data_IF_502175861377
#
_entry.id   IF_502175861377
#
_cell.length_a   1.000
_cell.length_b   1.000
_cell.length_c   1.000
_cell.angle_alpha   90.00
_cell.angle_beta   90.00
_cell.angle_gamma   90.00
#
_symmetry.space_group_name_H-M   'P 1'
#
loop_
_entity.id
_entity.type
_entity.pdbx_description
1 polymer ?
#
# COMPACT_ATOMS: atom_id res chain seq x y z
N UNK A 1 -17.68 18.52 -42.50
CA UNK A 1 -16.28 17.36 -42.16
C UNK A 1 -17.28 16.28 -41.23
N UNK A 2 -16.71 15.13 -42.16
CA UNK A 2 -17.62 13.97 -41.83
C UNK A 2 -16.87 12.91 -40.84
N UNK A 3 -18.10 12.11 -40.26
CA UNK A 3 -18.12 11.76 -38.88
C UNK A 3 -16.61 10.54 -39.08
N UNK A 4 -16.40 9.76 -40.27
CA UNK A 4 -14.60 9.28 -40.65
C UNK A 4 -13.56 9.45 -40.48
N UNK A 5 -13.71 11.34 -40.28
CA UNK A 5 -12.10 11.52 -39.96
C UNK A 5 -12.20 11.85 -38.18
N UNK A 6 -13.30 12.25 -37.96
CA UNK A 6 -13.04 12.13 -36.64
C UNK A 6 -12.57 11.31 -35.53
N UNK A 7 -13.46 9.84 -36.75
CA UNK A 7 -12.71 8.58 -35.78
C UNK A 7 -11.46 8.24 -36.21
N UNK A 8 -10.90 8.52 -37.30
CA UNK A 8 -9.01 8.38 -37.64
C UNK A 8 -8.51 8.97 -36.84
N UNK A 9 -8.78 10.75 -36.27
CA UNK A 9 -8.13 11.49 -35.08
C UNK A 9 -8.29 10.33 -34.27
N UNK A 10 -9.16 10.21 -33.63
CA UNK A 10 -9.18 9.11 -32.06
C UNK A 10 -8.72 7.79 -32.40
N UNK A 11 -8.86 6.96 -33.15
CA UNK A 11 -8.48 6.09 -33.59
C UNK A 11 -7.30 6.03 -33.54
N UNK A 12 -6.06 6.99 -34.51
CA UNK A 12 -4.52 6.72 -34.31
C UNK A 12 -4.17 7.50 -33.03
N UNK A 13 -4.59 8.31 -32.32
CA UNK A 13 -5.03 8.51 -30.77
C UNK A 13 -4.46 7.46 -29.88
N UNK A 14 -5.84 6.66 -29.85
CA UNK A 14 -5.75 5.15 -29.21
C UNK A 14 -4.53 4.53 -29.40
N UNK A 15 -4.32 4.34 -30.87
CA UNK A 15 -3.00 3.60 -31.14
C UNK A 15 -2.03 4.26 -30.41
N UNK A 16 -1.61 5.16 -30.75
CA UNK A 16 -0.36 5.51 -29.56
C UNK A 16 -0.46 5.36 -28.28
N UNK A 17 -1.39 5.73 -27.48
CA UNK A 17 -1.80 5.33 -26.25
C UNK A 17 -1.49 3.76 -26.22
N UNK A 18 -2.10 2.59 -26.83
CA UNK A 18 -1.80 1.45 -26.55
C UNK A 18 -0.55 1.02 -27.13
N UNK A 19 0.03 2.17 -27.58
CA UNK A 19 1.87 1.88 -27.85
C UNK A 19 2.22 2.36 -26.93
N UNK A 20 1.88 2.81 -25.65
CA UNK A 20 2.36 3.76 -24.45
C UNK A 20 3.30 4.84 -25.11
N UNK A 21 2.88 5.54 -26.10
CA UNK A 21 3.24 6.50 -26.61
C UNK A 21 2.93 7.77 -26.51
N UNK A 22 2.89 7.64 -24.78
CA UNK A 22 2.00 9.10 -24.40
C UNK A 22 2.33 10.63 -24.68
N UNK A 23 3.18 10.80 -25.78
CA UNK A 23 3.51 11.77 -26.01
C UNK A 23 2.61 12.27 -27.46
N UNK A 24 2.71 11.25 -28.16
CA UNK A 24 1.91 11.70 -29.63
C UNK A 24 0.77 11.04 -29.26
N UNK A 25 -0.01 10.06 -28.35
CA UNK A 25 -1.40 10.17 -27.68
C UNK A 25 -2.08 11.45 -27.41
N UNK A 26 -0.72 12.26 -25.87
CA UNK A 26 -1.26 13.51 -25.71
C UNK A 26 -1.89 14.32 -27.03
N UNK A 27 -1.14 14.65 -28.02
CA UNK A 27 -0.55 15.74 -29.26
C UNK A 27 -1.95 15.11 -30.29
N UNK A 28 -2.39 13.77 -30.75
CA UNK A 28 -3.15 13.40 -31.37
C UNK A 28 -4.90 13.40 -30.50
N UNK A 29 -4.64 12.73 -28.98
CA UNK A 29 -6.33 13.27 -28.19
C UNK A 29 -6.24 14.64 -28.21
N UNK A 30 -5.56 15.89 -27.93
CA UNK A 30 -5.87 17.16 -28.04
C UNK A 30 -6.80 17.60 -29.26
N UNK A 31 -5.94 17.20 -30.16
CA UNK A 31 -6.36 17.50 -31.47
C UNK A 31 -7.52 17.12 -31.99
N UNK A 32 -8.16 15.88 -31.64
CA UNK A 32 -9.54 15.24 -31.46
C UNK A 32 -10.50 16.13 -30.97
N UNK A 33 -10.12 16.08 -29.52
CA UNK A 33 -11.23 17.02 -28.31
C UNK A 33 -11.27 18.53 -29.25
N UNK A 34 -10.41 19.03 -29.49
CA UNK A 34 -10.40 20.38 -29.88
C UNK A 34 -11.30 20.78 -31.14
N UNK A 35 -11.91 19.48 -31.98
CA UNK A 35 -12.80 19.52 -32.57
C UNK A 35 -14.22 19.68 -32.59
N UNK A 36 -15.14 20.67 -33.00
CA UNK A 36 -16.43 21.05 -32.55
C UNK A 36 -17.38 19.89 -33.10
N UNK A 37 -17.06 18.29 -33.94
CA UNK A 37 -18.46 17.46 -34.43
C UNK A 37 -17.30 16.24 -33.69
N UNK A 38 -17.57 15.88 -32.11
CA UNK A 38 -17.19 14.71 -31.66
C UNK A 38 -18.36 13.96 -31.26
N UNK A 39 -18.13 12.15 -31.93
CA UNK A 39 -18.77 11.43 -31.30
C UNK A 39 -18.61 11.54 -29.54
N UNK A 40 -20.02 11.92 -28.91
CA UNK A 40 -19.98 11.45 -27.55
C UNK A 40 -19.49 10.62 -26.90
N UNK A 41 -19.68 9.42 -27.46
CA UNK A 41 -19.10 8.29 -26.38
C UNK A 41 -17.26 8.44 -26.73
N UNK A 42 -16.91 8.76 -27.92
CA UNK A 42 -15.46 8.97 -28.08
C UNK A 42 -14.86 9.85 -27.44
N UNK A 43 -15.56 11.38 -27.52
CA UNK A 43 -14.82 12.22 -26.49
C UNK A 43 -15.11 12.51 -25.20
N UNK A 44 -15.64 11.08 -24.36
CA UNK A 44 -15.42 10.60 -23.24
C UNK A 44 -14.44 9.93 -22.91
N UNK A 45 -14.24 8.93 -23.60
CA UNK A 45 -13.20 8.03 -23.69
C UNK A 45 -11.81 8.86 -23.83
N UNK A 46 -11.66 9.85 -24.66
CA UNK A 46 -10.47 10.53 -25.02
C UNK A 46 -10.15 11.54 -23.86
N UNK A 47 -10.97 12.22 -23.06
CA UNK A 47 -10.79 12.87 -21.96
C UNK A 47 -9.66 11.83 -21.05
N UNK A 48 -10.91 10.95 -20.70
CA UNK A 48 -9.92 9.70 -19.49
C UNK A 48 -8.87 9.35 -20.40
N UNK A 49 -8.42 8.85 -21.42
CA UNK A 49 -6.97 8.69 -21.98
C UNK A 49 -6.04 10.18 -21.98
N UNK A 50 -6.94 11.29 -22.20
CA UNK A 50 -5.57 12.48 -21.81
C UNK A 50 -5.09 12.47 -20.48
N UNK A 51 -6.37 12.02 -19.89
CA UNK A 51 -6.08 12.31 -18.40
C UNK A 51 -4.54 11.13 -18.00
N UNK A 52 -5.04 9.93 -18.04
CA UNK A 52 -4.17 8.59 -18.31
C UNK A 52 -2.65 8.89 -18.67
N UNK A 53 -2.61 9.54 -19.92
CA UNK A 53 -1.27 10.16 -20.96
C UNK A 53 -0.67 11.22 -19.62
N UNK A 54 -1.30 12.16 -19.54
CA UNK A 54 -1.42 13.01 -18.73
C UNK A 54 -0.76 12.40 -17.60
N UNK A 55 -1.25 11.60 -16.77
CA UNK A 55 -0.60 11.25 -15.38
C UNK A 55 0.22 10.65 -15.68
N UNK A 56 0.68 9.43 -16.59
CA UNK A 56 1.94 8.64 -16.78
C UNK A 56 3.46 9.61 -17.24
N UNK A 57 2.99 10.32 -17.65
CA UNK A 57 4.10 11.57 -18.27
C UNK A 57 4.28 12.86 -16.95
N UNK A 58 3.75 12.46 -15.75
CA UNK A 58 3.65 13.07 -14.84
C UNK A 58 3.11 14.67 -14.51
N UNK A 59 2.56 14.86 -15.87
CA UNK A 59 1.87 15.93 -16.21
C UNK A 59 0.24 16.20 -15.32
N UNK A 60 0.39 16.17 -14.22
CA UNK A 60 -0.56 16.23 -12.97
C UNK A 60 -1.36 17.44 -13.10
N UNK A 61 -1.72 18.30 -12.78
CA UNK A 61 -2.66 19.22 -13.58
C UNK A 61 -3.55 19.32 -14.99
N UNK A 62 -2.68 19.00 -16.22
CA UNK A 62 -3.35 18.70 -17.18
C UNK A 62 -4.17 17.45 -16.88
N UNK A 63 -3.64 16.16 -16.29
CA UNK A 63 -4.32 14.91 -15.90
C UNK A 63 -5.47 15.69 -15.42
N UNK A 64 -5.44 15.60 -13.77
CA UNK A 64 -6.46 16.59 -13.26
C UNK A 64 -8.07 17.20 -14.08
N UNK A 65 -7.57 17.97 -14.65
CA UNK A 65 -8.27 19.03 -15.55
C UNK A 65 -9.42 17.32 -16.41
N UNK A 66 -8.29 16.95 -17.76
CA UNK A 66 -8.86 15.53 -18.32
C UNK A 66 -9.63 15.10 -17.39
N UNK A 67 -9.51 14.55 -16.63
CA UNK A 67 -10.60 13.48 -15.73
C UNK A 67 -11.66 14.56 -15.31
N UNK A 68 -11.90 15.70 -15.13
CA UNK A 68 -12.71 16.39 -14.59
C UNK A 68 -13.84 16.45 -15.93
N UNK A 69 -12.83 17.09 -17.31
CA UNK A 69 -13.67 16.92 -18.03
C UNK A 69 -14.18 15.23 -18.84
N UNK A 70 -14.02 14.58 -18.30
CA UNK A 70 -14.44 13.29 -18.85
C UNK A 70 -15.75 13.33 -17.55
N UNK A 71 -15.85 13.48 -16.44
CA UNK A 71 -16.76 13.60 -15.64
C UNK A 71 -18.23 14.35 -15.65
N UNK A 72 -17.43 15.21 -16.34
CA UNK A 72 -18.60 16.68 -16.99
C UNK A 72 -19.32 16.06 -17.99
N UNK A 73 -18.38 15.39 -18.84
CA UNK A 73 -19.23 14.69 -19.86
C UNK A 73 -19.79 13.84 -19.73
N UNK A 74 -20.13 13.24 -18.17
CA UNK A 74 -20.77 12.02 -18.00
C UNK A 74 -20.32 10.40 -18.56
N UNK A 75 -18.58 10.01 -18.57
CA UNK A 75 -18.39 9.11 -19.16
C UNK A 75 -18.85 7.70 -18.27
N UNK A 76 -19.21 6.82 -19.27
CA UNK A 76 -19.62 5.86 -18.17
C UNK A 76 -18.39 4.89 -17.48
N UNK A 77 -17.15 5.15 -17.37
CA UNK A 77 -16.12 5.26 -16.55
C UNK A 77 -16.07 5.90 -15.27
N UNK A 78 -17.12 6.59 -14.78
CA UNK A 78 -17.51 7.35 -13.68
C UNK A 78 -16.60 7.35 -12.48
N UNK A 79 -16.41 6.26 -12.08
CA UNK A 79 -15.52 5.62 -10.87
C UNK A 79 -14.40 5.65 -10.56
N UNK A 80 -13.83 5.42 -12.44
CA UNK A 80 -12.25 5.29 -12.48
C UNK A 80 -12.24 6.64 -12.71
N UNK A 81 -12.98 7.87 -13.69
CA UNK A 81 -12.33 9.37 -13.35
C UNK A 81 -12.29 9.62 -12.54
N UNK A 82 -13.09 9.80 -11.06
CA UNK A 82 -13.56 10.15 -9.88
C UNK A 82 -12.24 9.36 -8.73
N UNK A 83 -11.89 8.23 -9.59
CA UNK A 83 -11.08 7.71 -8.23
C UNK A 83 -9.36 7.87 -8.95
N UNK A 84 -9.01 8.24 -10.15
CA UNK A 84 -8.03 9.16 -10.70
C UNK A 84 -7.51 10.45 -10.59
N UNK A 85 -9.04 10.96 -10.20
CA UNK A 85 -9.17 12.84 -10.41
C UNK A 85 -8.63 12.51 -8.51
N UNK A 86 -8.84 11.69 -7.54
CA UNK A 86 -8.57 11.86 -6.54
C UNK A 86 -7.06 11.22 -6.09
N UNK A 87 -6.28 10.49 -6.52
CA UNK A 87 -5.13 10.14 -6.84
C UNK A 87 -4.25 11.16 -7.40
N UNK A 88 -4.54 11.94 -8.54
CA UNK A 88 -3.98 13.11 -9.20
C UNK A 88 -4.00 14.34 -8.17
N UNK A 89 -4.76 14.21 -7.22
CA UNK A 89 -4.46 15.31 -6.31
C UNK A 89 -3.41 15.47 -4.98
N UNK A 90 -3.20 14.18 -4.66
CA UNK A 90 -1.88 13.63 -3.98
C UNK A 90 -1.09 14.28 -4.76
N UNK A 91 -0.27 14.47 -6.24
CA UNK A 91 0.79 14.66 -6.67
C UNK A 91 0.62 16.12 -7.10
N UNK A 92 0.16 16.82 -6.31
CA UNK A 92 0.33 18.20 -6.43
C UNK A 92 -0.28 18.58 -5.43
N UNK A 93 0.16 18.06 -4.11
CA UNK A 93 -0.44 18.52 -2.83
C UNK A 93 -1.50 19.25 -2.59
N UNK A 94 -2.66 18.29 -3.09
CA UNK A 94 -3.91 18.54 -2.55
C UNK A 94 -4.46 17.41 -1.94
N UNK A 95 -3.88 17.48 -0.78
CA UNK A 95 -3.97 16.58 0.08
C UNK A 95 -5.90 16.77 0.72
N UNK A 96 -6.53 17.63 1.42
CA UNK A 96 -7.27 17.62 1.69
C UNK A 96 -7.93 17.20 0.67
N UNK A 97 -7.98 17.45 -0.92
CA UNK A 97 -8.96 16.97 -1.73
C UNK A 97 -8.98 15.30 -2.28
N UNK A 98 -7.74 15.12 -2.17
CA UNK A 98 -7.36 13.47 -2.06
C UNK A 98 -8.45 13.00 -1.32
N UNK A 99 -8.07 12.98 0.19
CA UNK A 99 -8.74 12.43 1.28
C UNK A 99 -10.15 12.85 0.98
N UNK A 100 -11.45 13.80 0.92
CA UNK A 100 -12.14 13.89 0.50
C UNK A 100 -12.91 13.30 -1.11
N UNK A 101 -12.28 13.30 -2.20
CA UNK A 101 -12.07 11.88 -2.93
C UNK A 101 -12.61 10.87 -2.55
N UNK A 102 -10.90 9.77 -1.99
CA UNK A 102 -11.56 8.55 -1.79
C UNK A 102 -12.11 8.61 -0.39
N UNK A 103 -12.64 9.23 0.24
CA UNK A 103 -13.70 9.14 1.41
C UNK A 103 -15.25 8.61 1.23
N UNK A 104 -15.40 9.33 0.11
CA UNK A 104 -16.62 9.90 -0.45
C UNK A 104 -17.32 8.64 -1.28
N UNK A 105 -15.68 8.46 -1.73
CA UNK A 105 -15.70 7.07 -3.28
C UNK A 105 -16.83 5.94 -3.26
N UNK A 106 -16.31 5.26 -2.11
CA UNK A 106 -17.08 3.90 -2.01
C UNK A 106 -18.34 4.58 -1.36
N UNK A 107 -19.18 5.18 -0.97
CA UNK A 107 -20.22 5.86 -0.78
C UNK A 107 -20.98 5.68 -2.40
N UNK A 108 -20.69 6.63 -2.91
CA UNK A 108 -20.97 7.10 -4.38
C UNK A 108 -21.18 5.88 -5.42
N UNK A 109 -19.56 5.33 -5.39
CA UNK A 109 -19.63 4.38 -6.49
C UNK A 109 -19.37 2.82 -5.85
N UNK A 110 -20.75 2.22 -5.64
CA UNK A 110 -20.69 1.09 -4.49
C UNK A 110 -20.96 0.08 -5.58
N UNK A 111 -20.67 0.15 -6.80
CA UNK A 111 -20.24 -1.43 -7.43
C UNK A 111 -18.91 -1.32 -8.25
N UNK A 112 -18.35 -0.40 -7.67
CA UNK A 112 -16.95 0.14 -8.23
C UNK A 112 -15.69 -1.42 -8.00
N UNK A 113 -15.22 -1.39 -8.60
CA UNK A 113 -13.84 -2.08 -8.55
C UNK A 113 -12.86 -1.56 -7.65
N UNK A 114 -12.81 -0.34 -7.82
CA UNK A 114 -11.49 0.31 -7.11
C UNK A 114 -12.13 1.01 -5.77
N UNK A 115 -13.25 0.09 -4.74
CA UNK A 115 -13.11 0.85 -3.60
C UNK A 115 -12.62 0.19 -2.35
N UNK A 116 -11.57 -1.07 -2.69
CA UNK A 116 -10.59 -1.33 -2.02
C UNK A 116 -9.37 -0.84 -2.08
N UNK A 117 -9.06 -0.35 -3.67
CA UNK A 117 -8.31 0.62 -3.98
C UNK A 117 -8.66 2.33 -3.32
N UNK A 118 -9.23 2.51 -3.27
CA UNK A 118 -9.40 4.05 -2.26
C UNK A 118 -9.76 3.66 -0.98
N UNK A 119 -9.66 2.58 -0.43
CA UNK A 119 -9.49 2.80 0.91
C UNK A 119 -8.43 2.30 1.57
N UNK A 120 -7.63 1.54 0.76
CA UNK A 120 -6.11 1.26 1.18
C UNK A 120 -5.50 2.81 0.54
N UNK A 121 -5.29 3.42 -0.65
CA UNK A 121 -4.62 5.07 -0.65
C UNK A 121 -5.51 5.91 0.37
N UNK A 122 -6.82 6.14 1.07
CA UNK A 122 -7.12 6.57 1.95
C UNK A 122 -6.70 6.43 3.44
N UNK A 123 -5.80 5.08 3.39
CA UNK A 123 -5.09 4.87 4.64
C UNK A 123 -3.67 5.42 4.80
N UNK A 124 -3.04 5.09 3.25
CA UNK A 124 -1.87 5.67 3.16
C UNK A 124 -1.50 7.02 2.97
N UNK A 125 -2.89 7.55 2.50
CA UNK A 125 -2.81 9.13 2.66
C UNK A 125 -2.72 9.82 4.61
N UNK A 126 -3.37 8.93 5.00
CA UNK A 126 -3.95 9.66 6.45
C UNK A 126 -2.54 9.29 7.20
N UNK A 127 -1.78 8.02 7.05
CA UNK A 127 -0.64 7.78 7.71
C UNK A 127 0.39 8.86 6.79
N UNK A 128 0.61 8.89 6.19
CA UNK A 128 1.48 9.99 5.52
C UNK A 128 1.35 10.88 6.10
N UNK A 129 -0.03 11.43 6.87
CA UNK A 129 -0.12 13.08 7.74
C UNK A 129 -0.21 12.49 9.07
N UNK A 130 0.56 11.62 9.27
CA UNK A 130 0.90 10.84 10.85
C UNK A 130 -0.67 10.84 11.70
N UNK A 131 -1.69 10.75 10.87
CA UNK A 131 -2.99 10.84 11.07
C UNK A 131 -3.36 9.14 11.21
N UNK A 132 -2.48 8.16 12.05
CA UNK A 132 -2.46 6.98 12.31
C UNK A 132 -3.99 6.70 12.89
N UNK A 133 -4.81 7.37 13.04
CA UNK A 133 -6.11 6.85 13.64
C UNK A 133 -7.15 6.54 12.89
N UNK A 134 -7.16 7.88 11.54
CA UNK A 134 -7.70 7.05 10.70
C UNK A 134 -7.40 6.33 9.61
N UNK A 135 -6.06 6.67 9.83
CA UNK A 135 -5.41 5.48 8.71
C UNK A 135 -5.92 4.13 9.33
N UNK A 136 -5.74 3.78 10.41
CA UNK A 136 -6.74 2.56 10.95
C UNK A 136 -7.75 1.99 10.70
N UNK A 137 -8.83 3.52 10.48
CA UNK A 137 -10.24 3.40 10.25
C UNK A 137 -10.29 2.93 9.02
N UNK A 138 -9.07 3.59 7.95
CA UNK A 138 -9.43 3.25 6.04
C UNK A 138 -8.90 1.19 6.30
N UNK A 139 -7.84 1.25 6.79
CA UNK A 139 -7.45 -0.08 6.79
C UNK A 139 -8.38 -1.37 7.12
N UNK A 140 -8.92 -0.86 8.57
CA UNK A 140 -9.83 -2.06 9.48
C UNK A 140 -11.27 -1.87 8.07
N UNK A 141 -11.87 -0.94 7.33
CA UNK A 141 -12.90 -0.89 6.60
C UNK A 141 -12.31 -1.85 5.34
N UNK A 142 -11.58 -1.50 4.62
CA UNK A 142 -10.78 -2.35 3.71
C UNK A 142 -10.66 -3.74 4.13
N UNK A 143 -10.35 -4.41 5.04
CA UNK A 143 -9.96 -5.87 5.33
C UNK A 143 -11.35 -6.22 5.94
N UNK A 144 -12.26 -5.68 6.61
CA UNK A 144 -13.76 -5.88 6.75
C UNK A 144 -14.43 -6.01 5.30
N UNK A 145 -14.69 -5.12 4.24
CA UNK A 145 -15.53 -4.86 3.53
C UNK A 145 -14.78 -5.99 2.40
N UNK A 146 -13.54 -6.26 2.17
CA UNK A 146 -12.87 -6.87 1.17
C UNK A 146 -11.88 -7.51 1.41
N UNK A 147 -12.24 -8.87 2.05
CA UNK A 147 -11.59 -9.82 2.86
C UNK A 147 -10.74 -10.67 1.71
N UNK A 148 -11.02 -10.62 0.68
CA UNK A 148 -10.38 -11.29 -0.61
C UNK A 148 -9.52 -10.31 -1.51
N UNK A 149 -9.35 -9.20 -1.16
CA UNK A 149 -8.83 -8.05 -2.00
C UNK A 149 -7.01 -7.97 -1.78
N UNK A 150 -6.30 -8.02 -2.28
CA UNK A 150 -4.41 -8.14 -2.91
C UNK A 150 -4.58 -7.24 -1.85
N UNK A 151 -4.98 -6.06 -1.52
CA UNK A 151 -4.20 -4.80 -0.65
C UNK A 151 -4.62 -5.22 1.20
N UNK A 152 -5.02 -6.42 1.44
CA UNK A 152 -5.36 -7.06 2.76
C UNK A 152 -4.27 -6.95 3.51
N UNK A 153 -3.28 -7.95 2.69
CA UNK A 153 -1.95 -8.29 3.85
C UNK A 153 -0.94 -7.06 3.72
N UNK A 154 -1.03 -6.30 2.55
CA UNK A 154 -0.60 -4.97 2.75
C UNK A 154 -0.97 -4.07 3.84
N UNK A 155 -2.42 -3.47 3.81
CA UNK A 155 -3.66 -2.81 5.03
C UNK A 155 -2.80 -3.42 6.49
N UNK A 156 -2.98 -4.79 6.80
CA UNK A 156 -2.35 -5.63 7.65
C UNK A 156 -1.17 -5.42 8.26
N UNK A 157 -0.33 -5.21 7.46
CA UNK A 157 1.37 -5.04 7.65
C UNK A 157 1.29 -3.51 8.02
N UNK A 158 0.61 -2.49 7.15
CA UNK A 158 0.64 -1.25 8.07
C UNK A 158 0.02 -0.74 8.84
N UNK A 159 -1.18 -1.59 9.60
CA UNK A 159 -1.22 -1.85 10.72
C UNK A 159 -0.64 -2.28 12.07
N UNK A 160 0.22 -3.31 11.46
CA UNK A 160 1.06 -3.90 12.13
C UNK A 160 1.72 -2.38 12.92
N UNK A 161 2.52 -2.55 11.76
CA UNK A 161 3.82 -1.31 12.18
C UNK A 161 3.09 0.40 12.64
N UNK A 162 1.94 1.03 12.18
CA UNK A 162 1.33 1.70 13.18
C UNK A 162 1.91 1.53 14.50
N UNK A 163 1.05 -0.16 15.15
CA UNK A 163 0.95 -0.09 16.77
C UNK A 163 2.23 -0.44 17.20
N UNK A 164 3.29 -0.82 16.56
CA UNK A 164 4.59 -1.19 16.99
C UNK A 164 5.57 0.24 17.26
N UNK A 165 4.95 1.03 16.52
CA UNK A 165 5.16 2.63 16.34
C UNK A 165 4.90 3.36 17.39
N UNK A 166 3.51 2.80 17.74
CA UNK A 166 2.97 3.71 19.00
C UNK A 166 3.09 2.86 20.40
N UNK A 167 4.08 2.00 20.36
CA UNK A 167 4.25 1.56 21.68
C UNK A 167 3.70 0.38 22.00
N UNK A 168 1.98 -0.10 21.12
CA UNK A 168 1.62 -1.34 21.04
C UNK A 168 2.11 -2.77 20.79
N UNK A 169 2.93 -3.11 20.86
CA UNK A 169 4.14 -4.03 20.50
C UNK A 169 3.18 -5.29 20.47
N UNK A 170 2.74 -5.61 21.85
CA UNK A 170 1.99 -7.15 22.23
C UNK A 170 0.60 -7.10 20.99
N UNK A 171 0.03 -6.14 20.58
CA UNK A 171 -1.31 -5.80 19.52
C UNK A 171 -0.35 -6.00 18.38
N UNK A 172 0.47 -5.29 17.76
CA UNK A 172 1.28 -5.51 17.00
C UNK A 172 1.90 -6.67 16.22
N UNK A 173 2.67 -7.98 17.42
CA UNK A 173 2.57 -9.02 17.12
C UNK A 173 1.40 -10.14 17.05
N UNK A 174 0.26 -9.34 17.49
CA UNK A 174 -1.25 -10.42 17.09
C UNK A 174 -1.13 -9.82 15.58
N UNK A 175 -1.25 -8.72 14.99
CA UNK A 175 -1.56 -8.59 13.28
C UNK A 175 0.25 -8.94 12.70
N UNK A 176 0.91 -9.01 13.02
CA UNK A 176 1.80 -9.28 12.45
C UNK A 176 1.80 -11.31 11.87
N UNK A 177 1.68 -11.97 12.87
CA UNK A 177 1.18 -13.24 13.09
C UNK A 177 0.27 -13.40 12.20
N UNK A 178 -1.03 -12.71 12.08
CA UNK A 178 -2.21 -13.14 11.30
C UNK A 178 -1.37 -12.36 9.40
N UNK A 179 -0.49 -11.59 9.68
CA UNK A 179 -0.16 -11.41 8.44
C UNK A 179 0.52 -12.86 7.82
N UNK A 180 1.42 -13.59 8.63
CA UNK A 180 2.30 -14.78 8.44
C UNK A 180 1.48 -15.64 8.15
N UNK A 181 0.31 -15.79 8.73
CA UNK A 181 -0.25 -17.09 9.06
C UNK A 181 -1.07 -17.50 8.24
N UNK A 182 -2.25 -16.07 7.41
CA UNK A 182 -3.26 -16.01 6.79
C UNK A 182 -2.84 -15.64 5.18
N UNK A 183 -1.01 -14.74 5.39
CA UNK A 183 -1.03 -14.54 4.09
C UNK A 183 0.15 -15.28 3.79
N UNK A 184 0.63 -16.79 3.77
CA UNK A 184 1.88 -17.04 3.41
C UNK A 184 2.88 -17.32 2.06
N UNK A 185 2.13 -16.73 0.98
CA UNK A 185 2.76 -16.14 -0.07
C UNK A 185 2.95 -14.94 -0.30
N UNK A 186 2.71 -14.18 0.70
CA UNK A 186 2.90 -12.68 0.32
C UNK A 186 4.19 -11.77 0.48
N UNK A 187 4.50 -11.06 -0.45
CA UNK A 187 6.20 -10.53 0.76
C UNK A 187 5.60 -9.77 1.66
N UNK A 188 4.48 -9.52 2.81
CA UNK A 188 4.11 -8.68 3.84
C UNK A 188 4.30 -10.01 4.93
N UNK A 189 4.60 -11.37 4.23
CA UNK A 189 4.28 -12.23 5.61
C UNK A 189 5.30 -12.30 5.67
N UNK A 190 7.12 -11.60 5.01
CA UNK A 190 8.57 -11.94 5.58
C UNK A 190 8.97 -10.72 6.23
N UNK A 191 8.03 -10.02 6.36
CA UNK A 191 8.28 -8.91 6.18
C UNK A 191 7.50 -8.77 7.71
N UNK A 192 6.33 -9.16 7.45
CA UNK A 192 5.84 -9.59 9.37
C UNK A 192 6.67 -10.56 9.93
N UNK A 193 6.99 -11.46 9.60
CA UNK A 193 7.78 -12.57 10.83
C UNK A 193 9.61 -11.56 10.62
N UNK A 194 9.73 -10.73 10.30
CA UNK A 194 11.36 -9.83 10.38
C UNK A 194 10.84 -9.26 11.42
N UNK A 195 10.15 -7.98 10.95
CA UNK A 195 9.42 -7.42 12.64
C UNK A 195 9.08 -8.17 13.93
N UNK A 196 8.20 -8.77 14.04
CA UNK A 196 7.75 -9.98 14.83
C UNK A 196 9.22 -10.20 15.62
N UNK A 197 9.92 -10.44 14.91
CA UNK A 197 11.56 -11.51 15.32
C UNK A 197 12.35 -10.16 16.12
N UNK A 198 12.16 -8.68 15.68
CA UNK A 198 12.76 -7.40 16.68
C UNK A 198 11.89 -7.22 17.72
N UNK A 199 10.44 -7.09 17.71
CA UNK A 199 9.52 -6.93 18.82
C UNK A 199 9.94 -8.19 20.13
N UNK A 200 10.43 -9.32 19.24
CA UNK A 200 10.34 -10.64 20.70
C UNK A 200 11.71 -10.84 21.47
N UNK A 201 12.99 -10.35 20.48
CA UNK A 201 13.87 -10.14 21.07
C UNK A 201 13.90 -8.91 21.53
N UNK A 202 13.54 -7.53 21.82
CA UNK A 202 13.41 -6.55 22.66
C UNK A 202 12.44 -7.28 24.03
N UNK A 203 11.76 -7.83 23.78
CA UNK A 203 10.88 -8.51 25.13
C UNK A 203 11.46 -9.80 25.69
N UNK A 204 12.86 -10.20 24.93
CA UNK A 204 13.55 -11.21 25.87
C UNK A 204 12.53 -12.57 25.53
N UNK A 205 12.00 -12.53 24.72
CA UNK A 205 11.18 -13.85 24.07
C UNK A 205 11.31 -14.92 23.13
N UNK A 206 12.63 -14.88 23.12
CA UNK A 206 13.14 -15.14 21.57
C UNK A 206 12.73 -16.81 21.39
N UNK A 207 12.46 -17.32 22.91
CA UNK A 207 12.03 -19.11 22.44
C UNK A 207 10.52 -19.00 21.79
N UNK A 208 9.77 -17.94 22.14
CA UNK A 208 8.54 -17.93 21.81
C UNK A 208 8.58 -17.49 20.44
N UNK A 209 9.30 -16.71 19.73
CA UNK A 209 9.78 -16.77 18.08
C UNK A 209 9.85 -17.79 17.92
N UNK A 210 11.10 -18.42 18.29
CA UNK A 210 11.16 -20.10 17.50
C UNK A 210 10.07 -20.88 17.46
N UNK A 211 9.51 -21.22 18.42
CA UNK A 211 7.97 -22.06 18.32
C UNK A 211 7.46 -21.35 17.22
N UNK A 212 6.82 -20.30 17.37
CA UNK A 212 5.97 -19.89 16.40
C UNK A 212 6.19 -19.81 15.01
N UNK A 213 7.59 -19.50 14.34
CA UNK A 213 8.25 -19.21 13.17
C UNK A 213 8.73 -20.72 12.91
N UNK A 214 8.66 -22.32 13.63
CA UNK A 214 9.35 -23.14 13.11
C UNK A 214 7.71 -23.62 12.69
N UNK A 215 6.49 -23.44 12.64
CA UNK A 215 4.80 -24.50 12.18
C UNK A 215 4.81 -22.66 10.96
N UNK A 216 5.62 -22.08 10.55
CA UNK A 216 5.25 -21.55 9.33
C UNK A 216 6.25 -21.93 8.15
N UNK A 217 5.91 -22.58 7.23
CA UNK A 217 6.31 -23.88 5.39
C UNK A 217 7.09 -22.78 4.97
N UNK A 218 7.10 -21.22 4.94
CA UNK A 218 7.78 -20.70 4.01
C UNK A 218 9.31 -19.80 5.31
N UNK A 219 9.31 -20.13 6.25
CA UNK A 219 10.74 -19.90 6.77
C UNK A 219 11.28 -20.99 7.07
N UNK A 220 12.89 -20.74 7.07
CA UNK A 220 13.69 -21.74 7.11
C UNK A 220 14.82 -20.82 8.36
N UNK A 221 14.66 -21.72 9.76
CA UNK A 221 15.62 -21.09 10.68
C UNK A 221 16.86 -21.98 11.24
N UNK A 222 17.71 -21.58 10.76
CA UNK A 222 19.12 -22.09 11.97
C UNK A 222 19.23 -21.83 12.91
N UNK A 223 19.49 -22.43 13.53
CA UNK A 223 19.65 -22.36 15.72
C UNK A 223 21.07 -21.67 15.46
N UNK A 224 21.82 -21.09 14.45
CA UNK A 224 22.35 -19.89 14.57
C UNK A 224 22.06 -18.36 14.63
N UNK A 225 20.73 -18.22 13.90
CA UNK A 225 20.06 -17.28 14.36
C UNK A 225 19.18 -17.17 15.42
N UNK A 226 18.82 -18.08 16.40
CA UNK A 226 18.42 -18.33 17.41
C UNK A 226 19.22 -17.88 18.60
N UNK A 227 20.22 -18.63 18.44
CA UNK A 227 21.57 -18.03 19.40
C UNK A 227 22.13 -16.66 19.10
N UNK A 228 22.39 -16.29 17.87
CA UNK A 228 22.21 -14.55 17.63
C UNK A 228 21.48 -13.76 18.29
N UNK A 229 20.25 -14.57 18.25
CA UNK A 229 18.92 -13.69 18.52
C UNK A 229 18.61 -13.43 19.72
N UNK A 230 19.00 -14.61 20.60
CA UNK A 230 19.07 -14.79 21.99
C UNK A 230 19.91 -14.14 22.81
N UNK A 231 21.12 -13.85 22.29
CA UNK A 231 22.56 -13.28 22.59
C UNK A 231 22.22 -11.44 22.71
N UNK A 232 21.55 -11.03 21.66
CA UNK A 232 20.99 -9.94 21.29
C UNK A 232 19.97 -9.12 22.43
N UNK A 233 19.36 -10.17 22.47
CA UNK A 233 18.17 -10.13 23.42
C UNK A 233 18.46 -10.11 25.10
N UNK A 234 19.95 -10.43 25.57
CA UNK A 234 20.40 -10.36 26.51
C UNK A 234 21.51 -9.49 26.49
N UNK A 235 21.97 -8.84 25.70
CA UNK A 235 22.80 -8.17 25.20
C UNK A 235 22.34 -6.23 25.73
N UNK A 236 20.90 -6.45 25.27
CA UNK A 236 20.09 -5.23 25.15
C UNK A 236 19.86 -4.75 26.19
N UNK A 237 19.56 -4.95 27.57
CA UNK A 237 19.36 -4.57 28.89
C UNK A 237 21.01 -4.38 29.52
N UNK A 238 21.76 -4.89 28.64
CA UNK A 238 23.02 -4.71 29.65
C UNK A 238 23.88 -3.02 28.65
N UNK A 239 23.34 -3.24 27.31
CA UNK A 239 23.50 -1.47 27.06
C UNK A 239 22.63 -0.39 27.43
N UNK A 240 21.34 -0.87 27.75
CA UNK A 240 20.78 -0.17 28.84
C UNK A 240 20.78 0.33 29.86
N UNK A 241 21.74 -0.10 30.56
CA UNK A 241 22.46 0.01 32.14
C UNK A 241 21.37 -0.53 33.00
N UNK A 242 20.99 -1.13 32.40
CA UNK A 242 19.71 -2.27 33.40
C UNK A 242 20.18 -3.53 34.11
N UNK A 243 21.41 -3.65 34.85
CA UNK A 243 22.29 -4.52 35.46
C UNK A 243 21.67 -6.25 35.58
N UNK A 244 20.56 -5.75 36.77
CA UNK A 244 19.96 -7.14 37.03
C UNK A 244 18.86 -8.01 35.98
N UNK A 245 18.38 -7.09 34.79
CA UNK A 245 18.01 -7.50 33.76
C UNK A 245 18.97 -8.44 32.57
N UNK A 246 20.16 -7.85 32.59
CA UNK A 246 20.93 -8.22 31.77
C UNK A 246 21.79 -9.72 32.44
N UNK A 247 21.72 -9.94 33.63
CA UNK A 247 22.97 -10.88 34.28
C UNK A 247 21.75 -12.09 33.90
N UNK A 248 20.35 -11.84 34.31
CA UNK A 248 19.40 -12.96 34.34
C UNK A 248 19.12 -13.26 32.85
N UNK A 249 19.62 -12.49 31.68
CA UNK A 249 19.23 -12.93 30.55
C UNK A 249 20.59 -13.33 29.99
N UNK A 250 21.47 -12.79 30.18
CA UNK A 250 22.61 -13.92 29.92
C UNK A 250 22.94 -15.29 30.89
N UNK A 251 22.22 -15.42 31.74
CA UNK A 251 22.38 -16.42 32.43
C UNK A 251 21.61 -17.58 31.75
N UNK A 252 20.29 -17.33 31.38
CA UNK A 252 19.93 -17.97 30.59
C UNK A 252 20.31 -18.11 29.12
N UNK A 253 20.84 -16.75 28.45
CA UNK A 253 21.94 -17.34 27.47
C UNK A 253 23.04 -18.71 27.36
N UNK A 254 23.90 -18.33 28.61
CA UNK A 254 24.94 -19.50 29.00
C UNK A 254 24.10 -20.65 29.13
N UNK A 255 22.90 -21.08 29.50
CA UNK A 255 22.04 -22.06 30.10
C UNK A 255 21.61 -22.97 28.43
N UNK A 256 20.78 -21.90 27.93
CA UNK A 256 20.36 -22.26 26.51
C UNK A 256 21.45 -22.45 25.30
N UNK A 257 22.59 -21.98 25.43
CA UNK A 257 23.56 -22.27 24.23
C UNK A 257 24.65 -22.27 25.25
N UNK A 258 25.38 -23.41 25.93
CA UNK A 258 26.66 -23.78 26.66
C UNK A 258 27.74 -23.70 25.53
N UNK A 259 27.45 -23.90 24.39
CA UNK A 259 28.47 -24.02 23.20
C UNK A 259 28.28 -23.08 22.53
N UNK A 260 27.44 -22.21 22.52
CA UNK A 260 26.61 -20.97 21.78
C UNK A 260 28.14 -19.82 20.87
N UNK A 261 27.88 -19.53 19.80
CA UNK A 261 28.58 -18.52 18.98
C UNK A 261 28.91 -17.66 20.30
N UNK A 262 28.60 -16.82 20.87
CA UNK A 262 29.10 -15.59 21.71
C UNK A 262 29.27 -16.09 23.32
N UNK A 263 30.23 -17.66 23.26
CA UNK A 263 30.77 -17.84 24.41
C UNK A 263 32.08 -18.15 24.03
N UNK A 264 33.32 -17.47 25.54
CA UNK A 264 34.74 -17.49 24.94
C UNK A 264 34.94 -18.62 25.61
#
# INVERSE_FOLDING_TARGET
KTPEKGNLDYNLAYNYFKLKNYTEAIKSFNKYVSKNVIALSQEKDAYIRLGDSYFVTSAYWPALENYNNAIEAGTLDQDYAHFQKAISYGFIDKIPQKIEGLKDFPNKFTKSMYRDDAFYELGNTYVSQENYKDGMIAYNKLIRDFPNSSYVPKALLKKALILENTGKSNEALTVFKRVANDFPSSEESVQAVTSAKIIYIDQGRVNDYAVWVSRLDFVDIENSEIDDATFQAAEKPYLENQPSQAISRFEDYINQFPNGKHIL
#
